data_IF_756449674459
#
_entry.id   IF_756449674459
#
_cell.length_a   1.000
_cell.length_b   1.000
_cell.length_c   1.000
_cell.angle_alpha   90.00
_cell.angle_beta   90.00
_cell.angle_gamma   90.00
#
_symmetry.space_group_name_H-M   'P 1'
#
loop_
_entity.id
_entity.type
_entity.pdbx_description
1 polymer ?
#
# COMPACT_ATOMS: atom_id res chain seq x y z
N UNK A 1 8.98 -23.08 -6.57
CA UNK A 1 8.74 -22.37 -5.29
C UNK A 1 8.24 -20.54 -5.72
N UNK A 2 7.39 -20.05 -5.03
CA UNK A 2 7.42 -18.41 -4.85
C UNK A 2 7.20 -17.74 -3.18
N UNK A 3 8.79 -17.08 -3.02
CA UNK A 3 9.12 -17.14 -1.87
C UNK A 3 8.84 -15.73 -1.83
N UNK A 4 9.10 -15.03 -0.44
CA UNK A 4 9.64 -13.83 -0.14
C UNK A 4 10.15 -13.77 1.05
N UNK A 5 11.37 -13.46 1.04
CA UNK A 5 12.53 -13.92 2.46
C UNK A 5 12.07 -15.42 2.52
N UNK A 6 11.63 -15.69 4.09
CA UNK A 6 11.42 -16.94 4.53
C UNK A 6 10.03 -17.65 4.48
N UNK A 7 8.90 -16.82 3.77
CA UNK A 7 7.97 -17.01 3.48
C UNK A 7 8.03 -17.38 2.17
N UNK A 8 7.00 -18.63 2.33
CA UNK A 8 6.38 -19.42 0.84
C UNK A 8 5.04 -18.90 0.54
N UNK A 9 5.08 -18.24 -0.63
CA UNK A 9 3.68 -17.92 -1.02
C UNK A 9 3.08 -18.61 -1.66
N UNK A 10 3.56 -20.13 -2.15
CA UNK A 10 3.56 -20.64 -3.09
C UNK A 10 3.85 -21.15 -4.63
N UNK A 11 3.46 -22.18 -5.56
CA UNK A 11 4.11 -22.95 -6.51
C UNK A 11 3.93 -22.62 -7.88
N UNK A 12 5.06 -22.52 -8.54
CA UNK A 12 4.54 -22.94 -9.84
C UNK A 12 4.95 -24.15 -10.36
N UNK A 13 3.74 -25.16 -10.92
CA UNK A 13 3.83 -26.80 -11.16
C UNK A 13 3.48 -26.54 -13.09
N UNK A 14 3.96 -27.78 -13.10
CA UNK A 14 4.25 -27.66 -14.97
C UNK A 14 4.24 -29.56 -14.61
N UNK A 15 3.74 -30.40 -15.16
CA UNK A 15 3.39 -31.09 -15.80
C UNK A 15 2.78 -31.96 -16.68
N UNK A 16 1.83 -33.60 -16.42
CA UNK A 16 1.01 -33.48 -17.67
C UNK A 16 1.68 -33.77 -19.02
N UNK A 17 3.13 -34.60 -18.65
CA UNK A 17 4.07 -34.27 -20.03
C UNK A 17 4.74 -35.42 -19.70
N UNK A 18 5.48 -36.51 -20.80
CA UNK A 18 6.26 -37.53 -20.97
C UNK A 18 7.57 -36.75 -21.34
N UNK A 19 8.91 -37.01 -21.26
CA UNK A 19 10.05 -36.45 -21.72
C UNK A 19 10.42 -37.56 -22.52
N UNK A 20 9.85 -39.02 -22.68
CA UNK A 20 9.95 -40.03 -23.51
C UNK A 20 8.50 -40.71 -24.02
N UNK A 21 8.34 -41.40 -24.88
CA UNK A 21 7.34 -41.88 -25.54
C UNK A 21 6.69 -43.06 -24.81
N UNK A 22 6.03 -42.96 -24.19
CA UNK A 22 5.07 -44.63 -23.68
C UNK A 22 4.97 -45.56 -24.28
N UNK A 23 5.23 -46.56 -22.96
CA UNK A 23 5.68 -47.56 -23.69
C UNK A 23 4.40 -48.62 -22.57
N UNK A 24 4.13 -49.77 -23.61
CA UNK A 24 2.77 -50.96 -22.49
C UNK A 24 3.78 -51.04 -20.91
N UNK A 25 5.29 -51.27 -21.25
CA UNK A 25 6.26 -51.82 -20.34
C UNK A 25 5.80 -50.68 -18.82
N UNK A 26 6.18 -49.61 -19.58
CA UNK A 26 6.07 -48.77 -18.30
C UNK A 26 4.67 -48.41 -17.84
N UNK A 27 3.58 -48.33 -18.76
CA UNK A 27 1.92 -48.22 -18.49
C UNK A 27 1.65 -49.42 -17.09
N UNK A 28 2.19 -50.67 -17.52
CA UNK A 28 1.99 -52.08 -16.55
C UNK A 28 2.49 -51.80 -15.57
N UNK A 29 3.59 -50.51 -15.43
CA UNK A 29 4.74 -50.90 -14.07
C UNK A 29 3.85 -49.89 -13.30
N UNK A 30 3.14 -48.95 -14.09
CA UNK A 30 2.56 -47.29 -13.36
C UNK A 30 1.60 -48.14 -12.95
N UNK A 31 0.39 -48.98 -13.33
CA UNK A 31 -1.18 -49.64 -12.99
C UNK A 31 -1.00 -50.04 -11.86
N UNK A 32 0.22 -51.02 -11.90
CA UNK A 32 0.77 -51.79 -10.41
C UNK A 32 1.17 -50.99 -9.50
N UNK A 33 1.79 -49.61 -9.44
CA UNK A 33 1.58 -48.85 -8.66
C UNK A 33 0.57 -48.33 -7.78
N UNK A 34 -0.23 -48.03 -8.81
CA UNK A 34 -1.58 -47.33 -8.45
C UNK A 34 -2.56 -48.48 -7.45
N UNK A 35 -2.65 -50.04 -8.39
CA UNK A 35 -3.23 -50.73 -7.30
C UNK A 35 -2.84 -50.96 -6.26
N UNK A 36 -1.36 -50.86 -6.15
CA UNK A 36 -0.41 -51.13 -4.68
C UNK A 36 -1.13 -49.89 -3.79
N UNK A 37 -1.52 -48.77 -3.91
CA UNK A 37 -1.81 -47.67 -3.25
C UNK A 37 -3.01 -47.40 -3.01
N UNK A 38 -3.92 -48.83 -3.84
CA UNK A 38 -5.59 -48.96 -3.67
C UNK A 38 -6.44 -47.88 -4.13
N UNK A 39 -6.08 -47.36 -5.46
CA UNK A 39 -6.51 -46.36 -6.23
C UNK A 39 -7.44 -47.29 -6.88
N UNK A 40 -8.54 -47.14 -7.13
CA UNK A 40 -9.85 -47.50 -7.66
C UNK A 40 -9.62 -46.62 -8.81
N UNK A 41 -9.34 -47.07 -9.86
CA UNK A 41 -9.40 -46.22 -11.67
C UNK A 41 -10.02 -47.26 -12.43
N UNK A 42 -10.68 -46.40 -13.32
CA UNK A 42 -10.40 -47.61 -14.97
C UNK A 42 -9.27 -47.60 -15.46
N UNK A 43 -8.80 -48.52 -15.65
CA UNK A 43 -7.43 -48.69 -16.41
C UNK A 43 -7.56 -48.75 -17.60
N UNK A 44 -8.60 -49.13 -18.30
CA UNK A 44 -8.87 -48.55 -19.82
C UNK A 44 -9.12 -47.33 -20.08
N UNK A 45 -9.42 -46.42 -19.63
CA UNK A 45 -9.76 -45.03 -19.58
C UNK A 45 -8.23 -44.52 -18.80
N UNK A 46 -7.42 -44.91 -17.97
CA UNK A 46 -6.11 -44.12 -17.76
C UNK A 46 -5.08 -44.84 -19.12
N UNK A 47 -5.33 -46.18 -19.18
CA UNK A 47 -4.08 -46.18 -20.44
C UNK A 47 -4.48 -45.34 -21.63
N UNK A 48 -6.12 -44.69 -21.82
CA UNK A 48 -5.63 -44.08 -23.29
C UNK A 48 -5.46 -42.92 -22.74
N UNK A 49 -5.37 -42.37 -21.32
CA UNK A 49 -4.95 -40.95 -21.56
C UNK A 49 -3.58 -41.01 -21.28
N UNK A 50 -3.04 -42.04 -20.23
CA UNK A 50 -1.67 -41.64 -20.82
C UNK A 50 -0.91 -42.50 -22.06
N UNK A 51 -1.88 -42.54 -22.98
CA UNK A 51 -0.98 -42.85 -24.60
C UNK A 51 -0.72 -41.61 -25.17
N UNK A 52 -2.02 -40.91 -25.11
CA UNK A 52 -2.60 -39.64 -25.05
C UNK A 52 -1.66 -38.26 -24.93
N UNK A 53 -0.75 -38.59 -23.75
CA UNK A 53 -0.28 -37.74 -23.14
C UNK A 53 1.05 -37.16 -23.67
N UNK A 54 1.13 -36.07 -24.21
CA UNK A 54 2.34 -34.87 -24.53
C UNK A 54 3.16 -35.43 -24.29
N UNK A 55 4.15 -35.70 -25.13
CA UNK A 55 5.59 -36.11 -25.36
C UNK A 55 6.28 -34.27 -25.71
N UNK A 56 7.10 -34.44 -25.27
CA UNK A 56 8.26 -32.76 -25.47
C UNK A 56 9.65 -33.78 -25.61
N UNK A 57 10.91 -33.01 -25.84
CA UNK A 57 11.62 -33.21 -25.74
C UNK A 57 12.09 -32.55 -24.21
N UNK A 58 13.33 -33.00 -23.81
CA UNK A 58 14.44 -32.71 -22.62
C UNK A 58 14.41 -31.23 -22.59
N UNK A 59 15.32 -30.83 -23.88
CA UNK A 59 15.63 -29.03 -23.83
C UNK A 59 14.51 -28.63 -24.03
N UNK A 60 12.99 -28.89 -24.52
CA UNK A 60 11.89 -28.28 -24.84
C UNK A 60 11.54 -27.96 -23.34
N UNK A 61 11.52 -28.89 -22.55
CA UNK A 61 11.18 -28.94 -21.28
C UNK A 61 12.19 -28.22 -20.09
N UNK A 62 13.11 -28.45 -20.19
CA UNK A 62 14.30 -27.83 -19.54
C UNK A 62 13.85 -25.83 -19.75
N UNK A 63 13.85 -25.24 -21.04
CA UNK A 63 13.50 -24.29 -21.41
C UNK A 63 12.42 -23.72 -20.43
N UNK A 64 11.17 -24.47 -20.65
CA UNK A 64 9.56 -24.28 -19.81
C UNK A 64 10.34 -24.13 -18.37
N UNK A 65 11.07 -25.13 -17.77
CA UNK A 65 11.37 -24.73 -16.45
C UNK A 65 12.47 -23.71 -16.26
N UNK A 66 13.13 -23.10 -17.23
CA UNK A 66 13.68 -22.25 -16.83
C UNK A 66 12.76 -20.56 -16.83
N UNK A 67 11.89 -20.76 -17.77
CA UNK A 67 10.89 -19.41 -18.27
C UNK A 67 10.33 -19.77 -16.67
N UNK A 68 9.58 -20.85 -16.17
CA UNK A 68 8.92 -20.50 -14.67
C UNK A 68 9.68 -20.25 -13.50
N UNK A 69 10.70 -20.71 -14.01
CA UNK A 69 11.97 -20.16 -12.69
C UNK A 69 12.16 -18.53 -12.64
N UNK A 70 11.92 -17.73 -13.75
CA UNK A 70 11.95 -16.02 -13.64
C UNK A 70 10.90 -15.99 -13.93
N UNK A 71 9.90 -16.80 -13.74
CA UNK A 71 8.04 -15.83 -13.44
C UNK A 71 8.08 -16.33 -12.09
N UNK A 72 8.69 -17.12 -11.49
CA UNK A 72 8.76 -17.14 -9.99
C UNK A 72 9.54 -16.17 -9.44
N UNK A 73 10.61 -15.42 -9.72
CA UNK A 73 11.45 -14.28 -9.22
C UNK A 73 10.61 -13.37 -9.39
N UNK A 74 10.30 -13.28 -10.39
CA UNK A 74 9.38 -11.59 -11.05
C UNK A 74 7.92 -11.99 -10.21
N UNK A 75 7.30 -12.87 -9.43
CA UNK A 75 6.06 -12.98 -8.82
C UNK A 75 6.54 -12.48 -6.91
N UNK A 76 8.18 -13.29 -6.90
CA UNK A 76 8.29 -12.74 -5.77
C UNK A 76 9.21 -11.47 -5.91
N UNK A 77 9.69 -11.02 -6.52
CA UNK A 77 9.60 -9.59 -6.52
C UNK A 77 7.91 -8.27 -6.57
N UNK A 78 7.42 -8.77 -7.33
CA UNK A 78 6.61 -7.90 -7.27
C UNK A 78 5.57 -7.94 -6.02
N UNK A 79 5.14 -9.56 -5.63
CA UNK A 79 4.48 -9.00 -4.05
C UNK A 79 5.59 -8.43 -2.65
N UNK A 80 7.00 -9.00 -2.78
CA UNK A 80 7.50 -7.64 -1.89
C UNK A 80 7.43 -6.94 -2.02
N UNK A 81 7.44 -6.12 -3.11
CA UNK A 81 6.96 -4.66 -3.28
C UNK A 81 5.43 -3.99 -2.71
N UNK A 82 4.81 -4.89 -3.22
CA UNK A 82 3.08 -5.03 -2.48
C UNK A 82 2.58 -4.78 -1.06
N UNK A 83 4.04 -6.17 -0.39
CA UNK A 83 3.67 -5.81 1.19
C UNK A 83 4.54 -4.78 1.70
N UNK A 84 5.50 -4.23 1.35
CA UNK A 84 6.58 -2.99 1.80
C UNK A 84 5.84 -1.89 1.68
N UNK A 85 4.71 -1.26 0.09
CA UNK A 85 3.78 -0.73 0.06
C UNK A 85 2.28 -1.00 1.22
N UNK A 86 1.97 -2.34 1.94
CA UNK A 86 0.90 -2.32 2.35
C UNK A 86 1.43 -1.82 3.79
N UNK A 87 2.80 -2.14 4.28
CA UNK A 87 3.30 -1.84 5.86
C UNK A 87 3.43 -0.27 5.84
N UNK A 88 4.20 0.42 4.63
CA UNK A 88 3.95 1.92 4.39
C UNK A 88 2.81 2.76 3.96
N UNK A 89 2.05 1.96 3.71
CA UNK A 89 0.49 2.70 3.46
C UNK A 89 0.05 3.43 4.81
N UNK A 90 -0.16 4.69 4.58
CA UNK A 90 -0.88 5.26 5.92
C UNK A 90 -2.43 4.40 5.97
N UNK A 91 -2.84 4.72 7.05
CA UNK A 91 -4.05 3.77 7.23
C UNK A 91 -4.78 4.80 7.02
N UNK A 92 -6.18 4.05 6.06
CA UNK A 92 -7.23 4.80 5.06
C UNK A 92 -7.89 5.50 6.37
N UNK A 93 -8.12 5.47 8.01
CA UNK A 93 -8.48 6.14 8.54
C UNK A 93 -7.99 7.23 9.10
N UNK A 94 -6.65 7.64 8.61
CA UNK A 94 -5.65 8.38 8.79
C UNK A 94 -5.91 9.74 7.74
N UNK A 95 -5.80 8.98 6.45
CA UNK A 95 -6.20 9.46 5.29
C UNK A 95 -7.51 10.38 5.26
N UNK A 96 -8.21 9.81 5.44
CA UNK A 96 -9.67 10.21 5.73
C UNK A 96 -9.52 11.79 6.74
N UNK A 97 -9.22 11.21 7.89
CA UNK A 97 -8.92 12.90 8.53
C UNK A 97 -8.16 13.69 8.14
N UNK A 98 -7.20 13.63 7.13
CA UNK A 98 -6.38 14.72 7.06
C UNK A 98 -7.03 14.83 5.63
N UNK A 99 -7.96 14.60 5.05
CA UNK A 99 -8.96 14.99 3.89
C UNK A 99 -10.19 16.14 4.58
N UNK A 100 -10.41 15.19 5.78
CA UNK A 100 -11.77 16.23 6.63
C UNK A 100 -11.22 17.40 7.18
N UNK A 101 -9.74 17.55 8.01
CA UNK A 101 -9.51 18.34 8.11
C UNK A 101 -9.03 19.57 7.50
N UNK A 102 -8.52 18.97 6.35
CA UNK A 102 -8.43 20.30 5.10
C UNK A 102 -9.13 20.65 4.64
N UNK A 103 -10.59 20.15 4.31
CA UNK A 103 -11.66 20.58 4.07
C UNK A 103 -12.25 21.67 4.98
N UNK A 104 -11.86 21.08 6.27
CA UNK A 104 -12.61 22.17 7.25
C UNK A 104 -11.72 22.94 8.24
N UNK A 105 -10.41 23.65 7.52
CA UNK A 105 -9.15 24.14 8.53
C UNK A 105 -9.44 25.11 9.15
N UNK A 106 -10.30 26.09 8.53
CA UNK A 106 -11.19 27.30 8.58
C UNK A 106 -11.36 27.01 9.23
N UNK A 107 -12.38 26.09 9.58
CA UNK A 107 -13.92 26.33 10.50
C UNK A 107 -13.14 25.91 12.19
N UNK A 108 -13.88 26.25 13.29
CA UNK A 108 -13.58 25.63 14.63
C UNK A 108 -13.62 24.12 14.98
N UNK A 109 -12.80 23.62 14.39
CA UNK A 109 -12.79 22.00 14.40
C UNK A 109 -12.25 21.12 15.99
N UNK A 110 -12.54 20.51 16.42
CA UNK A 110 -12.15 19.74 17.43
C UNK A 110 -11.35 18.23 17.26
N UNK A 111 -10.61 17.99 18.00
CA UNK A 111 -10.61 16.16 17.71
C UNK A 111 -11.35 15.45 18.15
N UNK A 112 -13.04 15.66 18.69
CA UNK A 112 -13.81 14.62 18.41
C UNK A 112 -14.56 14.66 17.64
N UNK A 113 -14.84 15.73 16.99
CA UNK A 113 -15.22 16.10 15.51
C UNK A 113 -14.40 15.27 14.76
N UNK A 114 -13.52 15.29 14.18
CA UNK A 114 -12.58 14.34 13.30
C UNK A 114 -12.78 12.80 13.72
N UNK A 115 -12.52 12.57 15.01
CA UNK A 115 -13.09 11.41 15.33
C UNK A 115 -13.90 10.59 15.00
N UNK A 116 -14.99 11.66 15.42
CA UNK A 116 -16.24 11.27 14.42
C UNK A 116 -16.61 11.21 13.64
N UNK A 117 -15.90 11.83 12.35
CA UNK A 117 -15.88 12.01 11.10
C UNK A 117 -15.51 10.63 10.69
N UNK A 118 -14.62 9.97 10.96
CA UNK A 118 -13.93 8.67 11.08
C UNK A 118 -14.18 7.53 11.54
N UNK A 119 -15.31 7.89 12.51
CA UNK A 119 -15.90 6.11 13.22
C UNK A 119 -14.94 6.10 14.00
N UNK A 120 -14.66 6.51 14.89
CA UNK A 120 -13.40 6.47 15.85
C UNK A 120 -13.45 6.90 17.01
N UNK A 121 -13.02 6.26 18.19
CA UNK A 121 -13.33 6.74 19.48
C UNK A 121 -12.08 7.72 19.33
N UNK A 122 -11.83 9.09 20.12
CA UNK A 122 -11.12 10.39 20.25
C UNK A 122 -9.93 9.74 20.69
N UNK A 123 -9.94 8.57 22.06
CA UNK A 123 -8.80 8.38 22.61
C UNK A 123 -8.26 7.58 21.27
N UNK A 124 -8.25 6.63 20.98
CA UNK A 124 -8.09 5.51 19.75
C UNK A 124 -7.34 6.62 18.81
N UNK A 125 -8.28 7.85 17.99
CA UNK A 125 -7.54 8.68 17.01
C UNK A 125 -6.64 9.36 17.23
N UNK A 126 -6.40 9.87 18.75
CA UNK A 126 -5.57 10.63 19.35
C UNK A 126 -3.93 9.82 19.18
N UNK A 127 -3.99 8.80 19.37
CA UNK A 127 -3.23 7.53 19.68
C UNK A 127 -2.45 7.21 18.23
N UNK A 128 -3.67 6.84 16.90
CA UNK A 128 -2.95 6.42 16.32
C UNK A 128 -2.81 7.35 15.08
N UNK A 129 -3.56 8.77 15.29
CA UNK A 129 -2.86 9.79 14.75
C UNK A 129 -1.43 10.53 14.88
N UNK A 130 -1.38 10.51 15.81
CA UNK A 130 0.27 10.61 16.80
C UNK A 130 1.16 9.96 15.87
N UNK A 131 0.95 8.11 16.09
CA UNK A 131 1.57 6.92 15.33
C UNK A 131 1.85 7.60 13.99
N UNK A 132 0.77 8.20 13.18
CA UNK A 132 0.81 7.99 11.63
C UNK A 132 1.57 9.56 11.18
N UNK A 133 1.38 10.53 11.63
CA UNK A 133 1.82 12.14 11.39
C UNK A 133 2.61 12.47 12.26
N UNK A 134 3.44 11.67 13.38
CA UNK A 134 4.16 12.05 14.48
C UNK A 134 4.01 13.25 14.82
N UNK A 135 2.63 13.86 14.63
CA UNK A 135 2.18 15.12 15.33
C UNK A 135 1.17 14.98 15.98
N UNK A 136 0.36 15.78 17.70
CA UNK A 136 -0.80 15.57 17.97
C UNK A 136 -1.89 16.51 17.06
N UNK A 137 -3.22 16.41 16.77
CA UNK A 137 -4.21 17.14 16.25
C UNK A 137 -4.14 18.39 16.11
N UNK A 138 -3.95 19.19 17.35
CA UNK A 138 -3.59 20.51 17.47
C UNK A 138 -2.25 21.21 16.89
N UNK A 139 -1.68 20.77 16.86
CA UNK A 139 0.12 21.18 16.02
C UNK A 139 -0.13 20.45 14.73
N UNK A 140 -0.54 19.43 14.27
CA UNK A 140 -1.12 18.94 12.72
C UNK A 140 -2.17 20.06 12.55
N UNK A 141 -2.98 20.18 12.63
CA UNK A 141 -4.45 21.23 12.55
C UNK A 141 -2.99 22.79 12.53
N UNK A 142 -2.57 23.11 13.08
CA UNK A 142 -1.55 24.41 13.40
C UNK A 142 -1.17 24.91 12.29
N UNK A 143 -0.27 23.77 11.27
CA UNK A 143 0.46 23.75 10.24
C UNK A 143 -0.37 23.57 9.21
N UNK A 144 -1.17 23.02 9.25
CA UNK A 144 -2.31 23.14 8.06
C UNK A 144 -2.84 24.94 7.42
N UNK A 145 -2.70 25.26 8.76
CA UNK A 145 -3.85 26.93 9.22
C UNK A 145 -1.94 27.41 8.64
N UNK A 146 -1.13 27.47 8.86
CA UNK A 146 -0.06 28.48 8.81
C UNK A 146 0.48 28.11 7.46
N UNK A 147 -0.09 27.42 6.76
CA UNK A 147 0.36 26.76 5.10
C UNK A 147 -0.46 27.28 4.35
N UNK A 148 -1.35 27.26 4.59
CA UNK A 148 -2.69 28.25 4.15
C UNK A 148 -2.65 29.74 4.66
N UNK A 149 -2.22 30.28 5.30
CA UNK A 149 -1.73 31.26 5.51
C UNK A 149 -0.52 31.95 5.02
N UNK A 150 0.38 30.89 4.76
CA UNK A 150 1.36 31.47 3.69
C UNK A 150 1.08 31.53 2.58
N UNK A 151 -0.05 31.39 1.80
CA UNK A 151 -0.38 30.95 0.15
C UNK A 151 -1.53 32.48 0.62
N UNK A 152 -1.83 32.68 1.26
CA UNK A 152 -2.55 34.08 1.47
C UNK A 152 -1.61 35.28 1.47
N UNK A 153 -0.75 34.82 2.28
CA UNK A 153 0.13 36.56 2.16
C UNK A 153 1.22 36.61 1.18
N UNK A 154 1.03 35.53 0.02
CA UNK A 154 1.19 36.08 -1.40
C UNK A 154 0.56 37.36 -1.83
N UNK A 155 -0.75 37.44 -1.39
CA UNK A 155 -1.73 38.46 -2.03
C UNK A 155 -1.78 39.36 -1.13
N UNK A 156 -0.69 40.86 -1.66
CA UNK A 156 -0.24 42.00 -0.87
C UNK A 156 -1.19 42.84 -0.32
N UNK A 157 -2.43 42.59 -1.01
CA UNK A 157 -3.88 43.26 -0.99
C UNK A 157 -4.10 43.07 0.83
N UNK A 158 -4.09 41.93 1.13
CA UNK A 158 -4.83 41.17 2.17
C UNK A 158 -4.06 41.98 3.95
N UNK A 159 -4.58 42.44 4.53
CA UNK A 159 -3.99 43.09 5.99
C UNK A 159 -3.71 41.09 6.58
N UNK A 160 -2.78 41.44 7.59
CA UNK A 160 -1.72 40.11 8.33
C UNK A 160 -3.53 39.55 9.26
N UNK A 161 -4.23 40.43 9.70
CA UNK A 161 -4.94 39.97 10.27
C UNK A 161 -6.23 39.11 9.70
N UNK A 162 -6.54 39.68 8.34
CA UNK A 162 -7.50 39.26 6.89
C UNK A 162 -6.61 37.98 7.04
N UNK A 163 -5.58 37.78 6.94
CA UNK A 163 -4.97 36.28 6.70
C UNK A 163 -5.02 35.56 7.80
N UNK A 164 -5.25 36.22 8.96
CA UNK A 164 -4.94 35.17 10.02
C UNK A 164 -6.90 34.32 10.38
N UNK A 165 -7.00 35.39 10.06
CA UNK A 165 -9.10 35.13 10.30
C UNK A 165 -9.02 33.87 8.93
N UNK A 166 -9.06 34.41 8.04
CA UNK A 166 -9.26 33.69 6.76
C UNK A 166 -8.88 32.31 6.85
N UNK A 167 -7.58 32.11 7.56
CA UNK A 167 -6.32 30.90 7.60
C UNK A 167 -6.98 29.57 8.91
N UNK A 168 -7.79 30.48 9.74
CA UNK A 168 -8.88 29.35 10.51
C UNK A 168 -8.60 30.15 12.28
N UNK A 169 -7.30 31.09 12.30
CA UNK A 169 -7.08 31.12 13.68
C UNK A 169 -8.30 32.21 14.48
N UNK A 170 -8.58 31.75 15.55
CA UNK A 170 -9.51 32.76 15.97
C UNK A 170 -9.36 34.05 16.78
N UNK A 171 -7.57 34.38 17.14
CA UNK A 171 -7.18 35.55 17.48
C UNK A 171 -5.40 36.13 16.59
N UNK A 172 -5.71 37.10 16.24
CA UNK A 172 -4.21 37.97 15.72
C UNK A 172 -3.01 37.07 16.71
N UNK A 173 -3.30 37.21 18.04
CA UNK A 173 -1.89 36.92 18.95
C UNK A 173 -1.85 35.65 19.10
N UNK A 174 -3.12 34.71 18.90
CA UNK A 174 -2.17 33.05 18.57
C UNK A 174 -1.90 32.87 17.34
N UNK A 175 -2.54 33.13 16.36
CA UNK A 175 -1.65 33.19 15.06
C UNK A 175 -0.55 33.73 14.75
N UNK A 176 0.11 34.77 15.09
CA UNK A 176 1.62 35.54 15.12
C UNK A 176 2.24 34.39 15.94
N UNK A 177 2.12 33.92 17.37
CA UNK A 177 2.76 32.94 18.10
C UNK A 177 2.93 31.50 16.88
N UNK A 178 2.17 31.00 16.87
CA UNK A 178 2.01 29.88 15.99
C UNK A 178 2.73 30.37 14.89
N UNK A 179 2.27 31.14 13.83
CA UNK A 179 2.80 31.59 12.66
C UNK A 179 4.65 31.63 13.49
N UNK A 180 5.08 32.38 13.94
CA UNK A 180 6.56 32.39 14.63
C UNK A 180 7.25 30.72 14.74
N UNK A 181 6.28 30.41 15.54
CA UNK A 181 7.47 28.94 16.04
C UNK A 181 7.00 27.85 15.06
N UNK A 182 6.01 27.84 13.89
CA UNK A 182 6.51 26.94 12.65
C UNK A 182 7.16 27.60 11.72
N UNK A 183 6.95 28.77 11.26
CA UNK A 183 8.09 29.26 9.94
C UNK A 183 9.12 29.73 10.52
N UNK A 184 9.31 30.15 11.21
CA UNK A 184 10.67 30.30 12.58
C UNK A 184 10.68 31.80 12.31
N UNK A 185 9.79 32.73 12.01
CA UNK A 185 9.62 34.23 11.58
C UNK A 185 8.20 34.73 11.34
N UNK A 186 7.99 36.45 12.07
CA UNK A 186 6.69 36.75 12.01
C UNK A 186 6.00 36.55 10.58
N UNK A 187 4.33 36.56 10.26
CA UNK A 187 4.02 36.52 9.34
C UNK A 187 4.31 37.85 8.39
N UNK A 188 4.84 39.09 8.81
CA UNK A 188 4.67 40.55 8.26
C UNK A 188 6.52 40.03 8.00
N UNK A 189 7.40 39.52 8.36
CA UNK A 189 8.79 39.42 7.88
C UNK A 189 8.73 38.33 7.50
N UNK A 190 8.23 37.22 6.81
CA UNK A 190 7.73 36.15 5.91
C UNK A 190 6.97 36.86 4.62
N UNK A 191 6.23 37.76 4.81
CA UNK A 191 5.57 38.69 3.48
C UNK A 191 6.50 39.96 2.99
N UNK A 192 7.58 40.23 3.65
CA UNK A 192 8.75 41.18 3.52
C UNK A 192 9.80 40.20 1.90
N UNK A 193 9.91 39.35 2.19
CA UNK A 193 10.72 38.03 2.03
C UNK A 193 9.99 37.61 0.23
N UNK A 194 8.75 37.55 0.10
CA UNK A 194 8.32 37.44 -0.65
C UNK A 194 8.68 37.89 -2.27
N UNK A 195 8.44 37.55 -3.43
CA UNK A 195 8.25 38.54 -5.00
C UNK A 195 7.56 39.06 -4.48
N UNK A 196 7.88 40.18 -4.94
CA UNK A 196 6.88 41.49 -5.40
C UNK A 196 6.46 41.43 -6.62
N UNK A 197 5.47 40.83 -7.09
CA UNK A 197 4.59 40.90 -8.21
C UNK A 197 4.15 41.72 -8.62
#
# INVERSE_FOLDING_TARGET
PVSVGDELLGFLQTGQIFLQRPTKARFAKTARLLAQWGCKTDLSRLEEAYFQTRVIPLKQYESVLRLLTIFAQHLALVSNQLLVRRVNAEPPTITKAKQFIDAHQTEEISLTDVARAVNTSTFYFCKMFKKATGLNFTDYLSRVRVEKAKNLLLNPNLRISEVAFAAGFQSLSHFNRVFRRIAGESPTQYREKLPRT
#
